data_IF_450631674648
#
_entry.id   IF_450631674648
#
_cell.length_a   1.000
_cell.length_b   1.000
_cell.length_c   1.000
_cell.angle_alpha   90.00
_cell.angle_beta   90.00
_cell.angle_gamma   90.00
#
_symmetry.space_group_name_H-M   'P 1'
#
loop_
_entity.id
_entity.type
_entity.pdbx_description
1 polymer ?
#
# COMPACT_ATOMS: atom_id res chain seq x y z
N UNK A 1 -11.42 -18.66 -12.11
CA UNK A 1 -11.37 -17.83 -11.08
C UNK A 1 -10.78 -16.27 -11.03
N UNK A 2 -10.70 -15.62 -9.78
CA UNK A 2 -10.90 -14.49 -9.46
C UNK A 2 -9.69 -13.95 -10.73
N UNK A 3 -9.02 -14.42 -10.65
CA UNK A 3 -7.81 -14.00 -11.75
C UNK A 3 -7.76 -13.79 -13.39
N UNK A 4 -8.41 -14.49 -13.59
CA UNK A 4 -8.88 -14.74 -15.17
C UNK A 4 -10.05 -13.66 -15.24
N UNK A 5 -10.75 -13.36 -14.34
CA UNK A 5 -11.99 -12.43 -13.82
C UNK A 5 -11.39 -11.00 -13.88
N UNK A 6 -10.50 -10.83 -13.05
CA UNK A 6 -9.28 -9.73 -13.18
C UNK A 6 -8.91 -9.45 -14.70
N UNK A 7 -7.93 -9.65 -14.72
CA UNK A 7 -7.48 -10.36 -17.09
C UNK A 7 -8.54 -9.62 -17.51
N UNK A 8 -10.16 -10.17 -17.61
CA UNK A 8 -11.14 -10.02 -18.68
C UNK A 8 -11.45 -8.34 -17.94
N UNK A 9 -11.56 -8.44 -17.05
CA UNK A 9 -11.81 -6.18 -16.56
C UNK A 9 -10.45 -5.31 -16.80
N UNK A 10 -9.55 -6.12 -16.94
CA UNK A 10 -8.40 -5.22 -17.53
C UNK A 10 -8.07 -4.86 -18.86
N UNK A 11 -8.74 -6.10 -19.68
CA UNK A 11 -8.69 -6.22 -21.25
C UNK A 11 -9.54 -5.47 -21.15
N UNK A 12 -11.22 -5.53 -20.74
CA UNK A 12 -12.20 -4.61 -21.63
C UNK A 12 -12.09 -3.36 -21.07
N UNK A 13 -10.95 -2.49 -20.60
CA UNK A 13 -10.88 -1.49 -20.06
C UNK A 13 -12.31 -0.81 -19.15
N UNK A 14 -12.13 -1.88 -18.07
CA UNK A 14 -13.32 -1.50 -16.92
C UNK A 14 -12.72 -0.67 -16.07
N UNK A 15 -13.92 0.81 -15.65
CA UNK A 15 -13.59 1.97 -15.27
C UNK A 15 -12.60 2.02 -14.25
N UNK A 16 -13.88 1.21 -13.32
CA UNK A 16 -13.96 1.08 -11.69
C UNK A 16 -12.87 -0.07 -11.54
N UNK A 17 -12.12 -1.22 -12.06
CA UNK A 17 -11.22 -1.92 -11.90
C UNK A 17 -9.96 -1.51 -12.38
N UNK A 18 -9.69 -0.31 -13.30
CA UNK A 18 -8.81 0.49 -13.88
C UNK A 18 -7.97 1.20 -12.10
N UNK A 19 -9.31 2.23 -11.87
CA UNK A 19 -9.04 2.50 -10.67
C UNK A 19 -8.79 2.08 -9.07
N UNK A 20 -9.72 1.11 -9.37
CA UNK A 20 -8.52 0.32 -8.21
C UNK A 20 -7.38 -0.34 -8.27
N UNK A 21 -6.76 -0.49 -8.94
CA UNK A 21 -5.29 -0.71 -9.76
C UNK A 21 -4.58 0.40 -9.23
N UNK A 22 -5.27 1.81 -9.48
CA UNK A 22 -4.22 2.97 -9.56
C UNK A 22 -4.37 3.67 -8.17
N UNK A 23 -5.69 2.62 -7.32
CA UNK A 23 -5.50 3.01 -5.86
C UNK A 23 -3.96 2.40 -5.14
N UNK A 24 -3.56 1.35 -5.72
CA UNK A 24 -2.80 0.80 -5.24
C UNK A 24 -1.33 1.77 -5.28
N UNK A 25 -0.57 1.38 -3.86
CA UNK A 25 0.75 2.49 -4.05
C UNK A 25 1.67 2.16 -4.87
N UNK A 26 2.08 2.67 -6.13
CA UNK A 26 3.10 2.29 -6.84
C UNK A 26 2.80 1.93 -8.28
N UNK A 27 1.40 1.41 -8.86
CA UNK A 27 0.71 1.40 -9.73
C UNK A 27 -0.33 2.75 -10.16
N UNK A 28 0.78 3.34 -11.45
CA UNK A 28 0.08 4.24 -11.93
C UNK A 28 -0.14 3.95 -13.35
N UNK A 29 -0.50 5.16 -14.21
CA UNK A 29 -0.86 4.92 -15.83
C UNK A 29 0.07 3.92 -16.64
N UNK A 30 1.70 3.86 -16.30
CA UNK A 30 2.14 3.15 -17.09
C UNK A 30 2.41 1.94 -16.35
N UNK A 31 2.21 1.49 -15.44
CA UNK A 31 2.37 -0.01 -14.92
C UNK A 31 0.87 -0.22 -15.58
N UNK A 32 -0.11 0.07 -15.24
CA UNK A 32 -1.34 -0.39 -15.50
C UNK A 32 -1.76 -0.43 -17.37
N UNK A 33 -0.94 -0.15 -18.54
CA UNK A 33 -0.74 0.23 -19.80
C UNK A 33 0.22 -1.39 -19.62
N UNK A 34 1.65 -1.34 -19.26
CA UNK A 34 2.03 -3.08 -19.30
C UNK A 34 1.39 -3.92 -18.60
N UNK A 35 0.45 -3.66 -17.62
CA UNK A 35 -0.46 -4.86 -17.56
C UNK A 35 -1.23 -5.22 -18.37
N UNK A 36 -2.19 -3.99 -18.94
CA UNK A 36 -2.78 -4.60 -20.26
C UNK A 36 -2.73 -5.05 -21.70
N UNK A 37 -1.28 -4.40 -21.94
CA UNK A 37 -0.30 -4.93 -22.90
C UNK A 37 0.47 -6.60 -22.86
N UNK A 38 0.89 -6.77 -21.39
CA UNK A 38 0.93 -8.40 -21.23
C UNK A 38 0.31 -9.30 -21.63
N UNK A 39 -0.93 -8.73 -21.21
CA UNK A 39 -2.56 -9.98 -21.07
C UNK A 39 -3.14 -9.63 -22.27
N UNK A 40 -2.59 -8.46 -22.99
CA UNK A 40 -3.54 -8.79 -24.54
C UNK A 40 -2.63 -9.75 -25.30
N UNK A 41 -1.55 -10.84 -24.92
CA UNK A 41 -0.61 -11.21 -25.74
C UNK A 41 -1.33 -12.46 -25.23
N UNK A 42 -1.54 -13.50 -26.63
CA UNK A 42 -2.06 -14.99 -26.27
C UNK A 42 -1.31 -15.76 -25.84
N UNK A 43 -0.20 -15.77 -26.06
CA UNK A 43 0.98 -16.39 -25.90
C UNK A 43 1.19 -16.11 -24.32
N UNK A 44 1.44 -15.01 -23.85
CA UNK A 44 1.44 -14.44 -22.52
C UNK A 44 0.43 -15.00 -21.38
N UNK A 45 -0.84 -15.28 -22.27
CA UNK A 45 -2.21 -15.79 -21.32
C UNK A 45 -1.92 -17.41 -21.14
N UNK A 46 -1.21 -17.89 -22.09
CA UNK A 46 -1.14 -19.21 -22.43
C UNK A 46 -0.19 -20.07 -21.50
N UNK A 47 1.17 -19.54 -21.17
CA UNK A 47 1.99 -19.18 -20.28
C UNK A 47 1.45 -19.26 -18.74
N UNK A 48 0.69 -17.87 -18.49
CA UNK A 48 0.09 -18.20 -17.14
C UNK A 48 -1.16 -18.87 -17.02
N UNK A 49 -2.00 -19.20 -17.83
CA UNK A 49 -2.73 -20.46 -17.99
C UNK A 49 -1.83 -21.74 -17.04
N UNK A 50 -1.06 -22.04 -17.91
CA UNK A 50 -0.15 -23.39 -17.89
C UNK A 50 0.21 -23.46 -16.20
N UNK A 51 0.67 -21.86 -15.92
CA UNK A 51 1.44 -21.79 -14.65
C UNK A 51 0.27 -21.54 -13.46
N UNK A 52 -0.44 -21.38 -13.71
CA UNK A 52 -1.58 -21.40 -12.48
C UNK A 52 -2.44 -22.57 -12.38
N UNK A 53 -2.54 -23.68 -13.42
CA UNK A 53 -2.74 -25.00 -13.33
C UNK A 53 -1.51 -25.74 -12.35
N UNK A 54 -0.63 -25.57 -12.40
CA UNK A 54 0.79 -26.23 -12.22
C UNK A 54 0.99 -25.62 -10.30
N UNK A 55 0.72 -24.33 -10.08
CA UNK A 55 1.32 -23.79 -9.03
C UNK A 55 -0.28 -23.45 -8.19
N UNK A 56 0.09 -23.74 -7.24
CA UNK A 56 -0.85 -23.65 -5.71
C UNK A 56 -0.58 -22.71 -5.51
N UNK A 57 -1.67 -20.98 -5.99
CA UNK A 57 -1.67 -19.76 -5.44
C UNK A 57 -2.66 -19.88 -4.50
N UNK A 58 -1.73 -19.26 -2.85
CA UNK A 58 -2.41 -19.22 -1.84
C UNK A 58 -2.77 -17.93 -1.54
N UNK A 59 -4.05 -17.64 -1.44
CA UNK A 59 -4.50 -16.35 -0.89
C UNK A 59 -3.29 -14.70 0.50
N UNK A 60 -2.58 -14.71 0.21
CA UNK A 60 -1.74 -13.75 1.42
C UNK A 60 -2.91 -13.39 2.52
N UNK A 61 -2.91 -14.26 3.77
CA UNK A 61 -3.73 -13.73 4.92
C UNK A 61 -3.05 -12.66 5.49
N UNK A 62 -3.28 -11.86 5.99
CA UNK A 62 -2.61 -10.87 6.44
C UNK A 62 -3.30 -11.43 7.96
N UNK A 63 -2.01 -12.12 8.86
CA UNK A 63 -2.36 -12.37 10.19
C UNK A 63 -2.24 -11.21 11.11
N UNK A 64 -3.43 -10.46 10.80
CA UNK A 64 -3.14 -8.98 11.90
C UNK A 64 -3.70 -9.64 12.96
N UNK A 65 -2.99 -10.06 14.07
CA UNK A 65 -2.44 -9.72 15.66
C UNK A 65 -3.11 -7.91 15.52
N UNK A 66 -4.19 -8.37 16.76
CA UNK A 66 -4.71 -7.07 17.18
C UNK A 66 -3.52 -6.47 17.67
N UNK A 67 -3.11 -5.05 17.63
CA UNK A 67 -2.21 -4.63 17.41
C UNK A 67 -2.66 -3.07 18.04
N UNK A 68 -2.17 -2.07 18.92
CA UNK A 68 -2.96 -0.19 19.18
C UNK A 68 -2.93 0.09 18.03
N UNK A 69 -2.18 -0.25 16.52
CA UNK A 69 -2.62 0.33 15.73
C UNK A 69 -3.61 -0.51 14.58
N UNK A 70 -4.13 -1.79 14.72
CA UNK A 70 -4.64 -2.79 13.66
C UNK A 70 -5.84 -1.18 13.13
N UNK A 71 -6.18 -1.50 11.87
CA UNK A 71 -7.34 -0.80 11.42
C UNK A 71 -6.78 1.06 11.01
N UNK A 72 -6.03 1.61 11.67
CA UNK A 72 -5.27 3.12 11.76
C UNK A 72 -4.46 3.61 10.42
N UNK A 73 -5.09 4.49 9.69
CA UNK A 73 -4.50 5.00 8.81
C UNK A 73 -3.24 6.35 9.16
N UNK A 74 -2.31 5.41 8.94
CA UNK A 74 -0.55 6.10 9.29
C UNK A 74 0.17 6.55 8.30
N UNK A 75 0.61 8.05 8.26
CA UNK A 75 1.42 8.35 7.57
C UNK A 75 2.87 8.83 8.09
N UNK A 76 4.03 8.40 6.87
CA UNK A 76 5.59 8.75 7.56
C UNK A 76 6.24 10.13 6.68
N UNK A 77 6.35 10.58 7.45
CA UNK A 77 7.41 11.60 6.92
C UNK A 77 8.75 11.83 7.58
N UNK A 78 9.73 12.72 6.40
CA UNK A 78 11.27 12.57 6.73
C UNK A 78 11.67 11.13 6.32
N UNK A 79 12.82 11.24 6.84
CA UNK A 79 13.91 9.63 6.97
C UNK A 79 14.08 9.28 8.49
N UNK A 80 13.97 8.05 8.17
CA UNK A 80 14.26 7.41 9.61
C UNK A 80 15.47 6.79 9.72
N UNK A 81 16.19 6.57 11.18
CA UNK A 81 17.06 5.86 11.42
C UNK A 81 17.32 4.56 10.78
N UNK A 82 16.89 3.91 11.48
CA UNK A 82 16.94 2.30 11.72
C UNK A 82 16.08 1.56 10.73
N UNK A 83 15.01 2.15 9.82
CA UNK A 83 14.70 1.59 8.76
C UNK A 83 14.66 2.34 7.51
N UNK A 84 14.23 1.57 6.31
CA UNK A 84 13.77 2.18 5.39
C UNK A 84 12.27 2.43 5.38
N UNK A 85 11.76 3.18 3.91
CA UNK A 85 10.11 3.37 3.98
C UNK A 85 9.45 2.26 3.56
N UNK A 86 10.38 1.50 3.02
CA UNK A 86 9.78 0.29 2.41
C UNK A 86 8.96 -1.17 3.53
N UNK A 87 10.24 -0.70 4.47
CA UNK A 87 10.55 -1.58 5.33
C UNK A 87 9.63 -1.26 6.42
N UNK A 88 9.24 0.03 6.80
CA UNK A 88 8.58 0.94 7.72
C UNK A 88 6.84 0.16 7.24
N UNK A 89 6.23 0.17 5.74
CA UNK A 89 5.55 -0.12 5.21
C UNK A 89 4.90 -1.25 5.73
N UNK A 90 5.80 -2.37 5.51
CA UNK A 90 5.60 -3.64 5.51
C UNK A 90 5.64 -3.99 7.19
N UNK A 91 6.16 -3.61 7.85
CA UNK A 91 6.27 -3.97 9.09
C UNK A 91 4.79 -3.48 9.80
N UNK A 92 4.25 -1.89 9.08
CA UNK A 92 3.15 -1.46 9.78
C UNK A 92 1.60 -1.85 9.20
N UNK A 93 1.63 -2.56 7.98
CA UNK A 93 0.92 -2.94 7.12
C UNK A 93 0.89 -4.76 7.93
N UNK A 94 1.99 -5.37 8.23
CA UNK A 94 1.68 -6.60 8.85
C UNK A 94 1.44 -6.31 10.46
N UNK A 95 1.00 -5.04 11.05
CA UNK A 95 0.44 -5.09 12.29
C UNK A 95 -0.85 -4.76 12.17
N UNK A 96 -1.50 -4.41 11.05
CA UNK A 96 -2.64 -4.37 10.47
C UNK A 96 -3.26 -2.90 10.57
N UNK A 97 -1.77 -2.14 10.28
CA UNK A 97 -2.32 -0.62 10.04
C UNK A 97 -2.41 -0.51 8.48
N UNK A 98 -2.84 0.92 7.70
CA UNK A 98 -2.57 1.11 6.49
C UNK A 98 -1.60 2.27 6.35
N UNK A 99 -1.41 2.02 5.33
CA UNK A 99 -0.04 3.47 5.40
C UNK A 99 -0.78 4.63 4.02
N UNK A 100 -0.72 5.78 4.40
CA UNK A 100 -1.25 6.66 3.56
C UNK A 100 -0.32 7.37 3.05
N UNK A 101 -0.28 8.06 1.66
CA UNK A 101 0.52 8.77 0.98
C UNK A 101 0.16 10.59 1.54
N UNK A 102 -0.82 10.88 1.82
CA UNK A 102 -1.54 12.15 1.48
C UNK A 102 -1.73 12.16 3.48
N UNK A 103 -2.20 13.16 4.24
CA UNK A 103 -2.74 13.57 4.99
C UNK A 103 -4.41 14.13 4.62
N UNK A 104 -5.31 13.12 5.47
CA UNK A 104 -6.64 14.14 5.52
C UNK A 104 -7.22 14.13 7.16
N UNK A 105 -7.98 13.95 7.03
CA UNK A 105 -9.34 14.19 8.37
C UNK A 105 -8.91 12.54 9.03
N UNK A 106 -9.20 11.52 8.07
CA UNK A 106 -9.19 10.13 8.43
C UNK A 106 -7.43 9.44 8.85
N UNK A 107 -6.67 10.29 8.63
CA UNK A 107 -5.07 9.61 9.25
C UNK A 107 -5.50 10.00 10.61
N UNK A 108 -4.82 8.70 11.29
CA UNK A 108 -5.01 8.76 12.92
C UNK A 108 -3.57 9.23 13.27
N UNK A 109 -2.36 9.31 12.81
CA UNK A 109 -1.38 9.39 13.12
C UNK A 109 -0.16 10.10 11.88
N UNK A 110 0.74 10.87 12.17
CA UNK A 110 1.60 11.66 11.57
C UNK A 110 2.77 10.96 12.07
N UNK A 111 3.94 10.53 11.61
CA UNK A 111 4.99 9.88 12.29
C UNK A 111 5.98 10.42 11.71
N UNK A 112 7.02 11.00 12.68
CA UNK A 112 8.30 12.16 11.84
C UNK A 112 9.33 11.38 12.29
N UNK A 113 9.89 11.45 11.22
CA UNK A 113 11.40 10.48 11.50
C UNK A 113 12.29 11.38 11.67
N UNK A 114 13.60 11.43 12.06
CA UNK A 114 14.51 12.21 12.52
C UNK A 114 15.64 13.46 11.32
N UNK A 115 15.27 12.51 10.29
CA UNK A 115 15.86 12.99 9.18
C UNK A 115 15.11 14.05 8.27
N UNK A 116 15.02 15.34 7.51
CA UNK A 116 14.99 16.13 7.34
C UNK A 116 13.41 15.94 6.91
N UNK A 117 12.07 16.56 8.17
CA UNK A 117 10.63 16.14 7.81
C UNK A 117 10.49 17.33 6.99
N UNK A 118 9.26 16.88 6.10
CA UNK A 118 8.48 17.52 5.37
C UNK A 118 7.61 18.55 6.29
N UNK A 119 8.04 20.15 6.69
CA UNK A 119 7.25 21.06 7.23
C UNK A 119 5.99 21.28 6.87
N UNK A 120 5.72 21.16 5.62
CA UNK A 120 4.50 20.87 5.07
C UNK A 120 3.41 20.19 5.61
N UNK A 121 3.64 18.69 5.70
CA UNK A 121 3.15 18.04 5.93
C UNK A 121 2.76 18.02 7.63
N UNK A 122 3.64 18.57 8.40
CA UNK A 122 3.81 19.15 9.93
C UNK A 122 2.09 19.71 9.96
N UNK A 123 2.57 20.90 8.80
CA UNK A 123 1.48 22.08 9.25
C UNK A 123 -0.08 21.31 9.42
N UNK A 124 0.22 20.78 7.94
CA UNK A 124 -1.41 19.64 7.89
C UNK A 124 -2.01 19.07 8.42
N UNK A 125 -0.84 18.11 9.26
CA UNK A 125 -1.45 17.60 10.48
C UNK A 125 -1.94 18.55 11.55
N UNK A 126 -1.16 19.43 11.84
CA UNK A 126 -1.57 20.16 13.33
C UNK A 126 -2.66 21.03 12.24
N UNK A 127 -2.89 21.65 11.71
CA UNK A 127 -4.60 22.18 11.17
C UNK A 127 -5.90 20.76 11.22
N UNK A 128 -5.03 19.86 10.93
CA UNK A 128 -6.48 19.08 10.94
C UNK A 128 -6.72 18.13 12.20
N UNK A 129 -5.67 18.26 13.34
CA UNK A 129 -5.83 18.06 14.50
C UNK A 129 -4.99 16.59 14.56
N UNK A 130 -4.74 15.78 13.43
CA UNK A 130 -3.88 14.87 13.30
C UNK A 130 -2.99 14.64 14.83
N UNK A 131 -2.85 13.43 15.18
CA UNK A 131 -1.59 13.01 16.08
C UNK A 131 -0.17 13.02 15.61
N UNK A 132 0.59 13.65 16.10
CA UNK A 132 1.98 13.84 15.90
C UNK A 132 2.96 13.15 16.65
N UNK A 133 3.29 11.77 16.02
CA UNK A 133 4.51 11.36 16.61
C UNK A 133 5.98 11.26 16.22
N UNK A 134 7.13 11.28 17.33
CA UNK A 134 8.51 10.95 16.65
C UNK A 134 8.69 8.96 16.33
N UNK A 135 9.75 9.14 16.02
CA UNK A 135 10.76 7.49 15.66
C UNK A 135 10.52 6.96 17.11
N UNK A 136 10.85 7.75 18.16
CA UNK A 136 10.50 7.18 19.44
C UNK A 136 9.60 6.65 19.93
N UNK A 137 8.29 7.70 20.20
CA UNK A 137 6.95 7.26 20.15
C UNK A 137 6.36 6.08 19.32
N UNK A 138 6.78 6.02 18.34
CA UNK A 138 6.55 4.98 17.21
C UNK A 138 6.87 3.70 17.29
N UNK A 139 8.43 3.47 17.79
CA UNK A 139 8.68 2.47 18.28
C UNK A 139 7.85 1.78 19.80
N UNK A 140 7.58 2.50 20.65
CA UNK A 140 7.21 2.20 22.07
C UNK A 140 5.48 1.54 21.40
N UNK A 141 4.81 2.22 20.22
CA UNK A 141 3.48 2.01 19.77
C UNK A 141 3.54 0.44 19.32
N UNK A 142 4.58 -0.19 18.22
CA UNK A 142 4.94 -1.29 18.09
C UNK A 142 5.07 -2.54 18.50
N UNK A 143 5.85 -2.43 19.56
CA UNK A 143 6.79 -3.27 20.55
C UNK A 143 5.68 -3.16 21.50
#
# INVERSE_FOLDING_TARGET
>A
GKFFSAIKNLNNNKIKFIEELKSIDGIGNSQTESLKRFFSNNQNLEIVSKLINKLYVQDYKYVTKKTPISGKLIMFTGGFVDKSRSELKSLTESLGAKIVNSISKKTDFLVVGSQKPTNRKINEAKNLNIKIINEKEWKKIIN
#
